data_IF_116570823346
#
_entry.id   IF_116570823346
#
_cell.length_a   1.000
_cell.length_b   1.000
_cell.length_c   1.000
_cell.angle_alpha   90.00
_cell.angle_beta   90.00
_cell.angle_gamma   90.00
#
_symmetry.space_group_name_H-M   'P 1'
#
loop_
_entity.id
_entity.type
_entity.pdbx_description
1 polymer ?
#
# COMPACT_ATOMS: atom_id res chain seq x y z
N UNK A 1 28.53 -4.56 -2.72
CA UNK A 1 27.27 -5.23 -3.03
C UNK A 1 26.73 -5.15 -2.73
N UNK A 2 25.72 -5.12 -1.32
CA UNK A 2 24.25 -4.40 -0.57
C UNK A 2 24.17 -2.96 -0.85
N UNK A 3 24.99 -1.79 -1.57
CA UNK A 3 24.65 -0.34 -1.74
C UNK A 3 24.13 -0.60 -3.55
N UNK A 4 24.77 -1.43 -4.29
CA UNK A 4 24.56 -1.60 -5.35
C UNK A 4 22.97 -2.50 -5.76
N UNK A 5 22.66 -3.39 -4.85
CA UNK A 5 21.66 -4.00 -4.57
C UNK A 5 20.25 -2.73 -4.33
N UNK A 6 20.97 -1.86 -3.45
CA UNK A 6 19.80 -1.43 -2.91
C UNK A 6 19.77 0.51 -3.54
N UNK A 7 20.63 0.10 -4.48
CA UNK A 7 20.50 1.41 -5.79
C UNK A 7 19.81 1.07 -6.46
N UNK A 8 19.77 -0.41 -7.60
CA UNK A 8 19.16 -1.07 -8.57
C UNK A 8 17.55 -0.91 -7.59
N UNK A 9 17.70 -1.56 -6.71
CA UNK A 9 16.55 -1.51 -5.95
C UNK A 9 15.35 -0.05 -5.68
N UNK A 10 16.02 0.84 -5.59
CA UNK A 10 15.61 2.37 -5.35
C UNK A 10 15.16 2.69 -6.53
N UNK A 11 16.27 2.31 -8.10
CA UNK A 11 15.91 2.79 -9.68
C UNK A 11 14.87 2.28 -9.99
N UNK A 12 14.76 0.85 -9.65
CA UNK A 12 13.30 0.15 -10.15
C UNK A 12 11.70 0.58 -9.51
N UNK A 13 11.93 1.05 -8.41
CA UNK A 13 10.50 1.32 -7.56
C UNK A 13 9.99 2.69 -8.01
N UNK A 14 11.25 3.80 -8.47
CA UNK A 14 10.69 5.02 -9.26
C UNK A 14 10.01 4.62 -10.63
N UNK A 15 10.40 3.76 -11.07
CA UNK A 15 10.10 3.59 -12.38
C UNK A 15 8.42 2.69 -12.75
N UNK A 16 7.78 2.28 -11.38
CA UNK A 16 6.50 1.95 -11.19
C UNK A 16 5.17 2.69 -11.26
N UNK A 17 4.84 3.01 -12.19
CA UNK A 17 3.48 3.95 -11.99
C UNK A 17 2.25 3.02 -11.64
N UNK A 18 1.89 3.34 -10.74
CA UNK A 18 0.51 2.78 -10.61
C UNK A 18 -1.17 3.75 -11.03
N UNK A 19 -1.60 2.97 -11.78
CA UNK A 19 -2.85 3.94 -12.05
C UNK A 19 -4.34 3.73 -11.89
N UNK A 20 -4.62 4.71 -11.16
CA UNK A 20 -5.99 3.96 -10.67
C UNK A 20 -7.25 4.45 -11.68
N UNK A 21 -7.14 3.82 -12.71
CA UNK A 21 -8.59 4.02 -13.61
C UNK A 21 -9.75 4.41 -13.34
N UNK A 22 -10.37 3.57 -12.27
CA UNK A 22 -11.71 4.26 -11.58
C UNK A 22 -11.44 5.72 -11.01
N UNK A 23 -11.15 5.87 -10.56
CA UNK A 23 -10.84 7.66 -10.72
C UNK A 23 -10.03 8.62 -11.45
N UNK A 24 -9.41 7.84 -12.31
CA UNK A 24 -8.15 8.52 -13.50
C UNK A 24 -7.28 9.54 -12.61
N UNK A 25 -6.55 8.89 -11.45
CA UNK A 25 -5.40 9.14 -10.72
C UNK A 25 -4.42 8.43 -11.18
N UNK A 26 -2.95 9.17 -11.54
CA UNK A 26 -1.63 8.54 -10.89
C UNK A 26 -1.61 8.54 -9.48
N UNK A 27 -1.31 7.11 -9.25
CA UNK A 27 -1.32 6.97 -7.48
C UNK A 27 0.06 7.11 -7.18
N UNK A 28 0.54 8.46 -7.16
CA UNK A 28 2.25 9.02 -6.97
C UNK A 28 2.80 8.56 -7.69
N UNK A 29 3.85 9.34 -8.42
CA UNK A 29 5.22 9.17 -8.80
C UNK A 29 6.47 8.74 -7.90
N UNK A 30 5.46 7.54 -7.25
CA UNK A 30 6.87 7.20 -5.47
C UNK A 30 6.95 5.71 -5.06
N UNK A 31 6.36 4.84 -5.78
CA UNK A 31 6.41 3.51 -5.72
C UNK A 31 5.52 3.02 -4.87
N UNK A 32 6.04 1.90 -4.11
CA UNK A 32 5.62 1.31 -2.87
C UNK A 32 5.07 2.73 -1.58
N UNK A 33 5.95 3.17 -1.44
CA UNK A 33 6.00 4.49 -0.48
C UNK A 33 4.84 5.10 -0.74
N UNK A 34 4.86 5.86 -1.89
CA UNK A 34 4.01 6.23 -2.38
C UNK A 34 2.26 5.79 -2.41
N UNK A 35 2.11 4.49 -2.07
CA UNK A 35 0.89 3.57 -1.98
C UNK A 35 0.62 3.55 -0.46
N UNK A 36 1.74 3.64 0.34
CA UNK A 36 1.48 3.51 1.57
C UNK A 36 1.11 4.58 2.35
N UNK A 37 1.53 6.07 1.71
CA UNK A 37 1.23 6.95 2.24
C UNK A 37 -0.21 7.37 1.96
N UNK A 38 -0.83 6.90 0.86
CA UNK A 38 -2.09 7.20 -0.01
C UNK A 38 -3.01 6.67 1.23
N UNK A 39 -2.69 5.33 1.60
CA UNK A 39 -3.52 4.47 2.31
C UNK A 39 -3.45 4.99 3.56
N UNK A 40 -2.36 5.43 4.31
CA UNK A 40 -2.56 6.02 5.60
C UNK A 40 -3.31 7.34 5.85
N UNK A 41 -3.14 7.89 4.78
CA UNK A 41 -4.27 9.31 4.50
C UNK A 41 -5.65 9.21 4.27
N UNK A 42 -6.02 7.79 3.53
CA UNK A 42 -7.35 7.57 3.66
C UNK A 42 -8.06 6.82 4.58
N UNK A 43 -7.35 6.23 5.58
CA UNK A 43 -7.62 5.64 6.41
C UNK A 43 -8.03 6.57 7.99
N UNK A 44 -6.60 8.00 7.44
CA UNK A 44 -7.40 9.07 8.58
C UNK A 44 -8.74 9.46 8.19
N UNK A 45 -8.57 10.13 6.95
CA UNK A 45 -10.10 10.70 6.49
C UNK A 45 -11.27 9.82 6.82
N UNK A 46 -10.99 8.75 6.11
CA UNK A 46 -12.54 7.42 6.95
C UNK A 46 -12.83 7.73 8.17
N UNK A 47 -11.45 7.62 9.17
CA UNK A 47 -12.11 7.81 10.85
C UNK A 47 -12.85 9.05 10.98
N UNK A 48 -12.27 10.06 10.29
CA UNK A 48 -12.82 11.59 10.55
C UNK A 48 -14.00 11.70 9.88
N UNK A 49 -14.24 11.07 8.94
CA UNK A 49 -16.10 11.11 8.10
C UNK A 49 -16.75 10.01 8.86
N UNK A 50 -16.55 9.04 9.81
CA UNK A 50 -17.45 8.37 10.53
C UNK A 50 -17.51 9.12 11.64
N UNK A 51 -16.37 9.84 12.59
CA UNK A 51 -16.77 11.25 13.17
C UNK A 51 -17.68 12.37 13.07
N UNK A 52 -17.95 12.86 11.70
CA UNK A 52 -18.76 13.61 11.13
C UNK A 52 -20.39 12.79 11.00
N UNK A 53 -20.38 12.01 10.81
CA UNK A 53 -21.74 11.20 10.67
C UNK A 53 -22.16 10.64 11.63
N UNK A 54 -21.56 10.48 12.97
CA UNK A 54 -21.75 10.15 13.89
C UNK A 54 -22.35 11.91 14.91
N UNK A 55 -21.79 12.40 14.62
CA UNK A 55 -22.21 14.02 15.42
C UNK A 55 -23.56 14.41 14.31
N UNK A 56 -23.76 14.43 13.10
CA UNK A 56 -24.92 14.90 12.77
C UNK A 56 -25.99 13.82 12.91
N UNK A 57 -25.87 12.35 12.85
CA UNK A 57 -26.88 11.36 13.92
C UNK A 57 -27.38 11.97 15.00
N UNK A 58 -26.30 12.43 15.79
CA UNK A 58 -26.63 12.90 17.22
C UNK A 58 -27.71 14.36 17.33
N UNK A 59 -27.07 14.80 15.98
CA UNK A 59 -28.34 16.11 15.99
C UNK A 59 -29.39 16.33 15.13
N UNK A 60 -29.76 15.34 14.95
CA UNK A 60 -30.75 14.66 14.18
C UNK A 60 -30.79 14.88 12.73
N UNK A 61 -29.78 15.21 11.98
CA UNK A 61 -29.29 15.73 10.73
C UNK A 61 -29.32 14.50 9.98
N UNK A 62 -29.88 14.02 9.32
CA UNK A 62 -29.87 12.45 9.10
C UNK A 62 -30.26 12.22 7.71
N UNK A 63 -29.99 13.41 6.72
CA UNK A 63 -30.12 13.72 5.37
C UNK A 63 -28.35 13.67 5.30
N UNK A 64 -28.17 14.89 5.88
CA UNK A 64 -26.48 15.46 5.74
C UNK A 64 -25.86 13.23 6.13
N UNK A 65 -25.87 13.07 7.08
CA UNK A 65 -25.49 11.37 7.73
C UNK A 65 -25.57 10.35 6.47
N UNK A 66 -26.84 10.54 5.68
CA UNK A 66 -27.19 9.93 4.96
C UNK A 66 -26.08 10.00 3.59
N UNK A 67 -26.13 11.32 3.08
CA UNK A 67 -24.85 11.51 1.95
C UNK A 67 -23.60 11.15 2.60
N UNK A 68 -23.29 11.07 3.58
CA UNK A 68 -22.09 11.06 3.81
C UNK A 68 -21.69 9.82 3.92
N UNK A 69 -23.02 8.80 4.27
CA UNK A 69 -22.63 7.13 4.37
C UNK A 69 -22.36 6.64 3.00
N UNK A 70 -22.70 7.34 1.83
CA UNK A 70 -22.30 7.39 0.04
C UNK A 70 -20.56 7.52 0.28
N UNK A 71 -20.37 8.54 0.47
CA UNK A 71 -19.06 9.16 0.30
C UNK A 71 -17.98 8.13 1.18
N UNK A 72 -18.36 7.63 2.53
CA UNK A 72 -17.85 6.57 3.18
C UNK A 72 -17.53 5.13 2.31
N UNK A 73 -18.90 5.08 1.30
CA UNK A 73 -18.61 3.83 1.09
C UNK A 73 -18.13 3.40 0.00
N UNK A 74 -17.69 4.55 -1.13
CA UNK A 74 -16.98 4.86 -1.68
C UNK A 74 -15.52 5.05 -1.44
N UNK A 75 -15.16 5.43 -0.18
CA UNK A 75 -13.58 5.46 0.24
C UNK A 75 -13.08 4.35 1.05
N UNK A 76 -14.39 3.65 1.36
CA UNK A 76 -13.57 2.32 1.99
C UNK A 76 -13.26 1.20 0.74
N UNK A 77 -14.07 1.66 -0.51
CA UNK A 77 -13.76 0.58 -1.55
C UNK A 77 -12.74 1.09 -2.10
N UNK A 78 -12.36 2.09 -2.14
CA UNK A 78 -10.59 3.20 -2.44
C UNK A 78 -9.61 2.23 -1.77
N UNK A 79 -9.97 2.60 -0.70
CA UNK A 79 -8.64 2.02 0.85
C UNK A 79 -8.50 0.31 0.38
N UNK A 80 -9.68 -0.16 0.13
CA UNK A 80 -9.73 -1.49 0.16
C UNK A 80 -8.83 -2.20 -1.26
N UNK A 81 -8.89 -1.20 -2.35
CA UNK A 81 -7.97 -1.12 -3.49
C UNK A 81 -6.67 -0.72 -3.52
N UNK A 82 -6.54 0.21 -2.94
CA UNK A 82 -5.19 0.58 -2.27
C UNK A 82 -4.23 -0.94 -1.41
N UNK A 83 -5.22 -1.21 -0.35
CA UNK A 83 -4.53 -2.70 0.28
C UNK A 83 -4.12 -3.49 -0.63
N UNK A 84 -5.40 -4.04 -1.70
CA UNK A 84 -4.69 -5.24 -2.49
C UNK A 84 -3.85 -4.74 -3.55
N UNK A 85 -3.48 -3.33 -3.39
CA UNK A 85 -1.89 -2.85 -4.36
C UNK A 85 -0.61 -3.29 -3.71
N UNK A 86 -0.76 -2.88 -2.45
CA UNK A 86 0.11 -2.47 -1.85
C UNK A 86 0.65 -4.64 -1.05
N UNK A 87 -0.35 -5.25 -1.25
CA UNK A 87 -0.29 -6.38 -0.90
C UNK A 87 0.28 -7.27 -1.85
N UNK A 88 -0.41 -6.88 -3.04
CA UNK A 88 0.64 -7.55 -4.65
C UNK A 88 1.93 -7.12 -4.61
N UNK A 89 2.55 -5.59 -4.24
CA UNK A 89 3.58 -4.91 -4.23
C UNK A 89 4.43 -5.55 -3.71
N UNK A 90 4.23 -5.89 -1.66
CA UNK A 90 5.15 -6.45 -1.54
C UNK A 90 5.20 -8.22 -1.57
N UNK A 91 3.96 -8.83 -2.28
CA UNK A 91 4.24 -9.98 -2.60
C UNK A 91 5.30 -10.11 -3.59
N UNK A 92 4.70 -9.25 -4.86
CA UNK A 92 6.15 -9.55 -6.59
C UNK A 92 7.66 -8.96 -5.97
N UNK A 93 7.73 -8.00 -4.76
CA UNK A 93 8.89 -8.01 -4.48
C UNK A 93 9.76 -8.87 -3.63
N UNK A 94 8.51 -9.86 -2.75
CA UNK A 94 9.36 -10.97 -2.36
C UNK A 94 9.83 -12.16 -3.11
N UNK A 95 9.13 -12.41 -4.05
CA UNK A 95 9.35 -13.26 -5.13
C UNK A 95 10.77 -12.27 -6.09
N UNK A 96 10.78 -10.93 -6.54
CA UNK A 96 12.00 -11.27 -7.17
C UNK A 96 13.13 -11.29 -6.28
N UNK A 97 13.17 -11.40 -4.73
CA UNK A 97 14.25 -11.29 -4.13
C UNK A 97 14.72 -13.00 -4.13
N UNK A 98 13.20 -13.93 -3.94
CA UNK A 98 13.67 -15.18 -3.77
C UNK A 98 14.03 -16.09 -5.18
N UNK A 99 14.30 -15.14 -6.08
CA UNK A 99 14.42 -15.36 -7.57
C UNK A 99 16.14 -15.24 -7.83
N UNK A 100 16.46 -13.83 -6.80
CA UNK A 100 17.92 -13.87 -6.87
C UNK A 100 19.01 -14.70 -6.32
N UNK A 101 17.83 -15.10 -4.80
CA UNK A 101 18.47 -16.38 -4.11
C UNK A 101 18.76 -17.78 -5.31
N UNK A 102 17.82 -17.80 -5.69
CA UNK A 102 18.10 -18.59 -6.97
C UNK A 102 18.77 -19.27 -7.74
N UNK A 103 18.65 -17.71 -8.79
CA UNK A 103 19.56 -17.58 -9.56
C UNK A 103 21.01 -17.04 -9.27
N UNK A 104 21.50 -16.59 -8.09
CA UNK A 104 22.68 -16.59 -7.81
C UNK A 104 23.02 -18.25 -6.86
N UNK A 105 24.02 -18.61 -7.01
CA UNK A 105 24.01 -20.06 -6.12
C UNK A 105 24.66 -19.75 -5.05
N UNK A 106 23.75 -18.42 -4.23
CA UNK A 106 24.35 -17.95 -2.94
C UNK A 106 24.13 -18.80 -1.73
N UNK A 107 25.54 -19.27 -1.15
CA UNK A 107 25.72 -20.79 -0.35
C UNK A 107 24.88 -20.13 1.22
N UNK A 108 23.52 -20.50 1.53
CA UNK A 108 23.13 -20.05 2.56
C UNK A 108 24.12 -20.59 3.64
N UNK A 109 25.03 -19.84 4.58
CA UNK A 109 25.61 -20.20 5.74
C UNK A 109 25.00 -20.21 6.80
N UNK A 110 24.86 -21.47 6.90
CA UNK A 110 23.79 -21.74 8.16
C UNK A 110 24.75 -21.68 9.45
N UNK A 111 24.36 -20.36 10.54
CA UNK A 111 24.86 -20.08 11.44
C UNK A 111 24.86 -20.83 12.35
N UNK A 112 24.18 -22.26 12.49
CA UNK A 112 24.21 -23.30 13.58
C UNK A 112 24.94 -24.36 13.19
N UNK A 113 25.84 -24.58 11.83
CA UNK A 113 26.41 -25.70 11.82
C UNK A 113 27.77 -25.84 12.56
N UNK A 114 27.60 -26.12 13.53
CA UNK A 114 28.43 -26.39 14.86
C UNK A 114 29.66 -26.93 13.62
N UNK A 115 31.10 -26.50 13.89
CA UNK A 115 32.06 -27.67 13.18
C UNK A 115 32.19 -28.81 13.68
N UNK A 116 32.62 -29.97 13.43
CA UNK A 116 33.16 -30.77 13.88
C UNK A 116 34.82 -31.05 13.88
#
# INVERSE_FOLDING_TARGET
MLEQLQNAYEQSLQNLVFVDFLNKKVISSGGLRGLEIELSKEKACRKDLITVINHHFKNGDFDLAIELIDALSKRADYINRLEIQVKAYRRNKLSEIASQFELEKVTVVNYDAKPN
#
